data_IF_024609299715
#
_entry.id   IF_024609299715
#
_cell.length_a   1.000
_cell.length_b   1.000
_cell.length_c   1.000
_cell.angle_alpha   90.00
_cell.angle_beta   90.00
_cell.angle_gamma   90.00
#
_symmetry.space_group_name_H-M   'P 1'
#
loop_
_entity.id
_entity.type
_entity.pdbx_description
1 polymer ?
#
# COMPACT_ATOMS: atom_id res chain seq x y z
N UNK A 1 -3.06 2.26 17.62
CA UNK A 1 -3.96 1.23 16.85
C UNK A 1 -2.98 1.41 15.53
N UNK A 2 -2.78 0.13 15.01
CA UNK A 2 -1.88 0.21 14.01
C UNK A 2 -2.52 -0.84 12.97
N UNK A 3 -2.77 -0.74 12.03
CA UNK A 3 -3.23 -1.10 10.21
C UNK A 3 -1.98 -1.31 9.75
N UNK A 4 -1.80 -2.48 8.89
CA UNK A 4 -1.03 -2.65 7.85
C UNK A 4 -1.77 -2.94 6.61
N UNK A 5 -1.93 -2.15 5.55
CA UNK A 5 -2.44 -2.66 4.53
C UNK A 5 -1.50 -2.89 3.58
N UNK A 6 -1.72 -4.23 2.53
CA UNK A 6 -1.25 -4.11 1.35
C UNK A 6 -2.14 -3.50 0.22
N UNK A 7 -1.55 -2.47 -0.60
CA UNK A 7 -2.31 -1.43 -1.62
C UNK A 7 -1.78 -1.82 -3.01
N UNK A 8 -2.74 -2.15 -3.74
CA UNK A 8 -2.83 -2.43 -5.35
C UNK A 8 -3.87 -1.50 -6.13
N UNK A 9 -3.57 -0.74 -7.07
CA UNK A 9 -5.00 -0.09 -7.61
C UNK A 9 -4.01 0.07 -9.26
N UNK A 10 -5.14 -0.51 -10.11
CA UNK A 10 -4.02 -0.10 -11.84
C UNK A 10 -5.67 0.32 -12.15
N UNK A 11 -5.39 0.89 -13.46
CA UNK A 11 -6.94 0.74 -14.41
C UNK A 11 -6.80 -0.67 -15.59
N UNK A 12 -7.70 -1.06 -16.26
CA UNK A 12 -7.70 -2.41 -16.76
C UNK A 12 -7.89 -1.90 -18.33
N UNK A 13 -8.54 -0.56 -18.47
CA UNK A 13 -8.68 -0.42 -20.06
C UNK A 13 -7.29 1.24 -20.84
N UNK A 14 -6.34 0.85 -19.81
CA UNK A 14 -5.13 1.68 -20.52
C UNK A 14 -3.89 0.59 -20.66
N UNK A 15 -4.02 -0.26 -21.32
CA UNK A 15 -3.22 -0.78 -22.29
C UNK A 15 -2.57 -2.25 -21.24
N UNK A 16 -1.30 -2.70 -21.74
CA UNK A 16 -0.50 -3.69 -20.65
C UNK A 16 0.40 -2.94 -19.88
N UNK A 17 0.73 -1.66 -20.06
CA UNK A 17 1.77 -0.89 -19.06
C UNK A 17 0.70 0.05 -18.39
N UNK A 18 1.14 0.07 -16.75
CA UNK A 18 0.17 0.91 -16.03
C UNK A 18 1.21 1.52 -14.98
N UNK A 19 2.43 1.34 -15.33
CA UNK A 19 3.39 2.08 -14.62
C UNK A 19 3.02 3.85 -13.74
N UNK A 20 2.51 4.43 -14.95
CA UNK A 20 2.21 5.55 -15.21
C UNK A 20 1.22 6.52 -14.04
N UNK A 21 0.27 5.04 -13.88
CA UNK A 21 -0.99 5.48 -13.12
C UNK A 21 -0.60 4.48 -11.43
N UNK A 22 0.22 3.61 -11.39
CA UNK A 22 0.88 2.97 -10.18
C UNK A 22 1.45 4.12 -10.24
N UNK A 23 2.44 5.21 -10.65
CA UNK A 23 3.27 5.97 -9.82
C UNK A 23 2.34 7.09 -9.43
N UNK A 24 1.06 7.78 -9.89
CA UNK A 24 0.50 8.72 -9.75
C UNK A 24 -0.26 8.01 -7.96
N UNK A 25 -0.78 6.63 -7.67
CA UNK A 25 -1.17 6.27 -6.56
C UNK A 25 -0.08 6.16 -5.22
N UNK A 26 1.33 5.94 -5.58
CA UNK A 26 2.23 6.09 -5.10
C UNK A 26 2.73 7.47 -4.68
N UNK A 27 2.49 8.31 -5.31
CA UNK A 27 2.97 9.63 -5.61
C UNK A 27 1.59 9.93 -3.93
N UNK A 28 0.18 9.47 -4.28
CA UNK A 28 -0.60 10.37 -3.53
C UNK A 28 -0.39 9.88 -1.66
N UNK A 29 0.22 8.41 -2.03
CA UNK A 29 0.75 7.50 -0.73
C UNK A 29 1.83 8.35 0.05
N UNK A 30 2.72 9.31 -0.67
CA UNK A 30 4.14 9.56 -0.19
C UNK A 30 3.55 10.77 0.07
N UNK A 31 2.93 11.64 -0.65
CA UNK A 31 2.59 12.86 -0.11
C UNK A 31 1.20 12.69 1.22
N UNK A 32 0.56 11.73 1.67
CA UNK A 32 0.25 11.04 2.98
C UNK A 32 1.05 11.74 4.13
N UNK A 33 2.20 11.75 3.98
CA UNK A 33 3.34 11.34 5.05
C UNK A 33 3.38 9.81 5.92
N UNK A 34 2.25 9.17 5.58
CA UNK A 34 1.79 7.40 6.25
C UNK A 34 3.47 6.83 5.83
N UNK A 35 3.77 5.92 6.31
CA UNK A 35 4.83 5.26 6.36
C UNK A 35 4.46 4.09 5.44
N UNK A 36 5.37 4.12 4.23
CA UNK A 36 5.08 3.12 3.07
C UNK A 36 6.19 2.82 2.85
N UNK A 37 5.94 1.44 2.07
CA UNK A 37 7.10 0.58 1.20
C UNK A 37 6.52 0.47 -0.05
N UNK A 38 6.97 0.75 -1.38
CA UNK A 38 6.65 0.47 -2.53
C UNK A 38 7.31 -1.39 -2.54
N UNK A 39 6.73 -1.97 -3.44
CA UNK A 39 6.80 -3.38 -3.93
C UNK A 39 6.69 -3.44 -5.43
N UNK A 40 6.81 -4.37 -6.03
CA UNK A 40 6.96 -4.56 -7.57
C UNK A 40 5.41 -5.07 -7.61
N UNK A 41 4.53 -5.99 -6.77
CA UNK A 41 2.78 -6.25 -6.81
C UNK A 41 2.25 -5.41 -6.35
N UNK A 42 2.48 -4.54 -4.97
CA UNK A 42 1.74 -4.32 -3.70
C UNK A 42 2.34 -2.86 -3.21
N UNK A 43 2.08 -2.16 -2.79
CA UNK A 43 2.89 -1.06 -1.94
C UNK A 43 2.10 -1.15 -0.49
N UNK A 44 3.07 -1.18 0.39
CA UNK A 44 2.67 -1.61 1.83
C UNK A 44 2.46 -0.69 2.41
N UNK A 45 1.25 0.18 3.43
CA UNK A 45 1.26 1.40 4.17
C UNK A 45 0.56 1.49 5.61
N UNK A 46 0.84 2.04 6.44
CA UNK A 46 0.75 1.79 7.71
C UNK A 46 0.01 3.14 8.04
N UNK A 47 -0.27 2.49 9.28
CA UNK A 47 -1.02 3.95 10.07
C UNK A 47 -2.57 3.30 10.15
N UNK A 48 -3.28 4.39 11.20
CA UNK A 48 -4.53 4.14 11.02
C UNK A 48 -5.54 4.17 10.49
N UNK A 49 -6.84 3.41 10.56
CA UNK A 49 -7.77 2.64 9.69
C UNK A 49 -8.32 3.89 9.00
N UNK A 50 -8.62 5.42 9.30
CA UNK A 50 -9.29 6.56 8.66
C UNK A 50 -8.23 7.54 7.96
N UNK A 51 -7.21 7.15 8.64
CA UNK A 51 -5.50 8.17 7.64
C UNK A 51 -5.83 6.96 6.47
N UNK A 52 -5.40 5.57 6.25
CA UNK A 52 -5.27 4.75 5.24
C UNK A 52 -6.42 4.84 4.33
N UNK A 53 -7.76 4.54 5.01
CA UNK A 53 -8.91 4.97 3.88
C UNK A 53 -8.75 6.46 2.90
N UNK A 54 -8.64 7.38 3.57
CA UNK A 54 -8.54 8.42 3.12
C UNK A 54 -7.59 8.59 2.00
N UNK A 55 -6.31 7.59 2.15
CA UNK A 55 -5.59 7.89 1.36
C UNK A 55 -5.86 6.75 -0.08
N UNK A 56 -6.75 5.98 0.35
CA UNK A 56 -7.30 4.69 -0.61
C UNK A 56 -8.42 5.48 -1.60
N UNK A 57 -8.98 6.39 -0.90
CA UNK A 57 -9.98 7.18 -1.65
C UNK A 57 -9.74 8.10 -2.57
N UNK A 58 -8.11 9.03 -1.69
CA UNK A 58 -7.76 9.56 -3.06
C UNK A 58 -7.14 9.05 -3.98
N UNK A 59 -6.83 7.56 -3.93
CA UNK A 59 -5.96 7.28 -4.98
C UNK A 59 -6.76 6.29 -6.07
N UNK A 60 -8.08 6.14 -5.78
CA UNK A 60 -8.99 5.62 -6.67
C UNK A 60 -9.88 6.71 -7.60
N UNK A 61 -10.10 7.81 -6.48
CA UNK A 61 -10.55 9.13 -7.24
C UNK A 61 -10.16 10.04 -8.42
N UNK A 62 -8.29 9.92 -8.51
CA UNK A 62 -7.65 10.41 -9.02
C UNK A 62 -7.24 9.35 -10.31
N UNK A 63 -7.05 7.79 -10.42
CA UNK A 63 -7.55 7.21 -11.34
C UNK A 63 -8.59 7.19 -12.07
N UNK A 64 -9.81 7.14 -11.47
CA UNK A 64 -10.87 7.26 -11.84
C UNK A 64 -11.36 8.56 -12.95
N UNK A 65 -10.66 9.21 -12.68
CA UNK A 65 -10.82 10.39 -13.74
C UNK A 65 -10.50 10.16 -15.18
N UNK A 66 -9.48 8.83 -15.44
CA UNK A 66 -9.25 8.79 -16.81
C UNK A 66 -9.43 6.91 -17.36
N UNK A 67 -10.09 6.55 -16.15
CA UNK A 67 -10.47 5.34 -16.31
C UNK A 67 -11.86 4.71 -16.05
N UNK A 68 -12.42 4.21 -16.99
CA UNK A 68 -13.72 3.83 -16.78
C UNK A 68 -13.57 1.99 -16.20
N UNK A 69 -12.30 1.86 -15.80
CA UNK A 69 -12.57 -0.20 -15.22
C UNK A 69 -10.94 -0.03 -14.93
N UNK A 70 -11.37 -0.17 -13.34
CA UNK A 70 -10.04 -0.39 -12.08
C UNK A 70 -9.99 -1.45 -11.56
N UNK A 71 -9.17 -2.17 -11.13
CA UNK A 71 -8.92 -3.09 -10.27
C UNK A 71 -7.99 -2.89 -9.19
N UNK A 72 -8.66 -2.78 -7.95
CA UNK A 72 -8.28 -2.26 -6.83
C UNK A 72 -8.43 -3.56 -5.69
N UNK A 73 -6.65 -4.08 -4.71
CA UNK A 73 -6.93 -5.19 -4.30
C UNK A 73 -6.06 -4.08 -2.75
N UNK A 74 -6.51 -4.93 -1.42
CA UNK A 74 -6.80 -4.61 -0.17
C UNK A 74 -6.31 -5.65 0.47
N UNK A 75 -5.56 -5.61 1.13
CA UNK A 75 -5.18 -6.92 2.51
C UNK A 75 -4.94 -6.01 3.48
N UNK A 76 -5.63 -6.06 4.81
CA UNK A 76 -5.05 -5.63 5.96
C UNK A 76 -4.94 -6.42 6.80
N UNK A 77 -3.98 -5.89 7.96
CA UNK A 77 -3.53 -6.39 8.87
C UNK A 77 -3.80 -5.70 10.02
N UNK A 78 -4.66 -5.75 10.63
CA UNK A 78 -4.43 -4.97 12.31
C UNK A 78 -4.20 -5.75 13.39
N UNK A 79 -3.18 -4.98 14.24
CA UNK A 79 -3.34 -5.22 15.43
C UNK A 79 -2.94 -3.99 16.39
N UNK A 80 -3.94 -4.15 17.86
CA UNK A 80 -3.93 -3.33 18.73
C UNK A 80 -2.28 -2.80 18.97
N UNK A 81 -2.10 -1.86 19.31
CA UNK A 81 -0.80 -1.30 20.21
C UNK A 81 0.38 -1.58 19.79
N UNK A 82 0.27 -1.52 18.59
CA UNK A 82 1.58 -1.75 17.74
C UNK A 82 1.99 -0.64 16.52
N UNK A 83 3.18 -0.64 16.56
CA UNK A 83 3.63 0.41 14.89
C UNK A 83 5.06 0.13 14.82
N UNK A 84 5.53 0.42 13.75
CA UNK A 84 6.35 0.53 13.04
C UNK A 84 6.65 -0.91 12.77
N UNK A 85 5.61 -1.64 12.34
CA UNK A 85 5.35 -2.80 11.74
C UNK A 85 5.74 -2.95 10.09
N UNK A 86 5.84 -2.03 9.21
CA UNK A 86 7.06 -2.19 8.01
C UNK A 86 7.99 -2.85 8.34
N UNK A 87 8.69 -2.46 9.03
CA UNK A 87 9.94 -2.71 9.10
C UNK A 87 9.97 -4.26 10.09
N UNK A 88 9.25 -4.04 11.25
CA UNK A 88 9.25 -5.54 12.55
C UNK A 88 8.90 -6.97 12.00
N UNK A 89 8.25 -6.70 10.99
CA UNK A 89 7.72 -7.88 10.36
C UNK A 89 8.81 -8.25 9.42
N UNK A 90 9.31 -7.75 8.82
CA UNK A 90 10.67 -8.65 8.27
C UNK A 90 11.60 -8.36 8.77
N UNK A 91 11.79 -7.57 9.66
CA UNK A 91 12.97 -7.65 10.79
C UNK A 91 12.62 -9.35 11.75
N UNK A 92 11.61 -9.44 11.98
CA UNK A 92 11.40 -11.05 12.40
C UNK A 92 12.53 -12.07 12.09
N UNK A 93 11.40 -11.85 10.89
CA UNK A 93 11.50 -12.75 9.86
C UNK A 93 13.15 -13.28 9.07
N UNK A 94 13.76 -12.13 9.35
CA UNK A 94 15.32 -11.82 8.97
C UNK A 94 15.93 -12.56 10.05
N UNK A 95 15.49 -12.12 11.37
CA UNK A 95 16.53 -13.20 12.74
C UNK A 95 16.18 -14.25 12.80
N UNK A 96 14.59 -15.04 12.26
CA UNK A 96 14.67 -16.67 12.66
C UNK A 96 15.40 -17.16 10.88
N UNK A 97 15.62 -16.39 9.63
CA UNK A 97 16.33 -16.85 9.05
C UNK A 97 18.34 -17.03 9.27
N UNK A 98 18.28 -15.98 10.06
CA UNK A 98 20.00 -16.13 10.71
C UNK A 98 20.23 -17.30 11.79
N UNK A 99 19.04 -17.43 12.63
CA UNK A 99 18.60 -18.59 13.55
C UNK A 99 18.96 -19.97 12.94
N UNK A 100 18.39 -19.84 11.13
CA UNK A 100 18.25 -21.39 10.62
C UNK A 100 19.25 -21.37 10.10
N UNK A 101 20.24 -20.44 9.78
CA UNK A 101 21.19 -20.80 8.97
C UNK A 101 23.07 -20.47 9.76
#
# INVERSE_FOLDING_TARGET
MSVLVSFAIFPLDKGVSVSSYVAKSVHIIKESGLPYKLGPMSTIIEGNWDEIMKVVDKCFKELRKDSDRIYMTLHVDYREGTHNRIEEKVASVERQLQDQG
#
